data_IF_097577215319
#
_entry.id   IF_097577215319
#
_cell.length_a   1.000
_cell.length_b   1.000
_cell.length_c   1.000
_cell.angle_alpha   90.00
_cell.angle_beta   90.00
_cell.angle_gamma   90.00
#
_symmetry.space_group_name_H-M   'P 1'
#
loop_
_entity.id
_entity.type
_entity.pdbx_description
1 polymer ?
#
# COMPACT_ATOMS: atom_id res chain seq x y z
N UNK A 1 3.45 -6.44 26.48
CA UNK A 1 4.45 -6.76 26.54
C UNK A 1 6.03 -5.60 25.93
N UNK A 2 6.94 -5.85 26.43
CA UNK A 2 7.80 -4.94 26.23
C UNK A 2 8.09 -4.58 24.27
N UNK A 3 8.14 -3.46 24.13
CA UNK A 3 8.53 -3.18 22.94
C UNK A 3 10.20 -4.11 22.96
N UNK A 4 9.91 -4.64 21.64
CA UNK A 4 11.43 -5.31 20.86
C UNK A 4 12.01 -4.25 20.35
N UNK A 5 13.64 -3.68 20.33
CA UNK A 5 13.93 -2.97 20.01
C UNK A 5 14.74 -3.92 18.58
N UNK A 6 14.80 -3.51 17.62
CA UNK A 6 15.31 -4.32 15.94
C UNK A 6 16.96 -3.82 15.60
N UNK A 7 17.95 -4.87 16.03
CA UNK A 7 19.11 -5.10 15.86
C UNK A 7 19.45 -4.23 14.32
N UNK A 8 20.41 -3.51 13.79
CA UNK A 8 20.66 -3.94 12.38
C UNK A 8 20.90 -4.69 11.30
N UNK A 9 20.92 -5.68 11.63
CA UNK A 9 20.69 -6.76 10.91
C UNK A 9 18.89 -7.00 10.46
N UNK A 10 18.32 -7.22 11.88
CA UNK A 10 16.86 -6.92 11.37
C UNK A 10 16.18 -5.95 10.50
N UNK A 11 16.82 -4.85 10.92
CA UNK A 11 16.46 -3.38 10.15
C UNK A 11 16.87 -3.03 8.90
N UNK A 12 17.99 -4.15 8.29
CA UNK A 12 18.72 -4.34 7.12
C UNK A 12 17.49 -5.11 6.34
N UNK A 13 17.31 -6.39 6.76
CA UNK A 13 16.44 -7.26 6.31
C UNK A 13 14.63 -6.47 5.85
N UNK A 14 14.85 -6.05 6.83
CA UNK A 14 13.28 -5.07 7.07
C UNK A 14 13.37 -4.23 5.61
N UNK A 15 14.54 -3.26 5.20
CA UNK A 15 14.91 -2.60 4.64
C UNK A 15 14.62 -3.06 2.98
N UNK A 16 15.20 -4.19 2.97
CA UNK A 16 15.02 -5.62 1.87
C UNK A 16 13.20 -5.50 1.20
N UNK A 17 12.75 -5.83 2.55
CA UNK A 17 11.33 -5.80 2.35
C UNK A 17 10.55 -4.85 1.80
N UNK A 18 11.05 -3.76 2.40
CA UNK A 18 10.07 -2.41 1.79
C UNK A 18 10.39 -2.06 0.49
N UNK A 19 11.92 -2.02 0.22
CA UNK A 19 12.11 -2.13 -1.02
C UNK A 19 11.49 -2.76 -2.03
N UNK A 20 11.03 -4.01 -1.76
CA UNK A 20 10.51 -5.22 -2.70
C UNK A 20 9.06 -4.60 -2.84
N UNK A 21 8.48 -4.26 -1.42
CA UNK A 21 7.11 -3.55 -1.64
C UNK A 21 7.23 -2.61 -2.63
N UNK A 22 7.91 -1.19 -2.26
CA UNK A 22 8.00 -0.52 -3.50
C UNK A 22 7.94 -0.69 -5.02
N UNK A 23 8.97 -2.06 -5.46
CA UNK A 23 9.36 -2.04 -6.45
C UNK A 23 7.89 -2.45 -7.44
N UNK A 24 7.30 -3.15 -6.63
CA UNK A 24 5.81 -3.75 -6.95
C UNK A 24 4.72 -2.41 -7.28
N UNK A 25 5.13 -1.43 -6.76
CA UNK A 25 4.17 -0.08 -6.77
C UNK A 25 4.73 0.74 -8.10
N UNK A 26 5.78 0.25 -8.28
CA UNK A 26 6.81 1.11 -9.54
C UNK A 26 6.10 0.36 -10.38
N UNK A 27 6.42 -0.80 -10.32
CA UNK A 27 5.81 -1.90 -11.87
C UNK A 27 4.81 -2.14 -12.25
N UNK A 28 3.43 -2.11 -11.34
CA UNK A 28 1.92 -1.61 -11.36
C UNK A 28 1.42 -0.57 -11.99
N UNK A 29 2.62 0.90 -11.89
CA UNK A 29 2.24 1.78 -11.82
C UNK A 29 1.68 2.20 -13.98
N UNK A 30 2.55 1.15 -14.49
CA UNK A 30 2.49 1.11 -15.91
C UNK A 30 1.21 0.05 -16.50
N UNK A 31 0.97 -0.60 -15.69
CA UNK A 31 -0.38 -1.11 -16.07
C UNK A 31 -2.18 -0.25 -15.56
N UNK A 32 -1.45 1.28 -14.66
CA UNK A 32 -3.11 1.35 -14.26
C UNK A 32 -3.67 2.39 -15.42
N UNK A 33 -4.78 1.69 -16.21
CA UNK A 33 -5.28 2.32 -17.29
C UNK A 33 -6.25 2.17 -17.36
N UNK A 34 -7.78 3.04 -17.64
CA UNK A 34 -8.97 2.95 -17.97
C UNK A 34 -9.21 1.56 -18.79
N UNK A 35 -10.13 0.61 -18.03
CA UNK A 35 -10.35 -0.51 -19.00
C UNK A 35 -10.08 -1.43 -17.85
N UNK A 36 -8.91 -1.80 -17.41
CA UNK A 36 -8.36 -2.58 -16.77
C UNK A 36 -8.95 -2.97 -15.27
N UNK A 37 -9.24 -3.78 -15.28
CA UNK A 37 -10.10 -4.30 -13.93
C UNK A 37 -9.22 -4.56 -12.87
N UNK A 38 -9.58 -4.51 -11.60
CA UNK A 38 -8.80 -4.17 -10.06
C UNK A 38 -7.76 -5.70 -9.74
N UNK A 39 -9.20 -7.18 -10.67
CA UNK A 39 -8.48 -7.96 -10.50
C UNK A 39 -7.44 -8.39 -11.07
N UNK A 40 -7.04 -7.65 -12.49
CA UNK A 40 -5.86 -7.69 -13.18
C UNK A 40 -4.71 -7.28 -12.90
N UNK A 41 -5.03 -6.19 -12.31
CA UNK A 41 -4.12 -5.67 -11.48
C UNK A 41 -3.52 -6.50 -10.03
N UNK A 42 -4.21 -6.98 -9.55
CA UNK A 42 -4.07 -8.42 -8.44
C UNK A 42 -3.25 -9.87 -9.10
N UNK A 43 -3.60 -10.42 -9.88
CA UNK A 43 -2.83 -10.57 -10.60
C UNK A 43 -1.74 -10.80 -11.42
N UNK A 44 -1.33 -9.58 -11.81
CA UNK A 44 -0.07 -8.89 -12.35
C UNK A 44 0.83 -8.59 -11.09
N UNK A 45 0.55 -7.78 -9.70
CA UNK A 45 0.99 -7.90 -8.72
C UNK A 45 1.38 -9.60 -8.05
N UNK A 46 0.30 -10.30 -7.76
CA UNK A 46 0.80 -11.79 -7.48
C UNK A 46 1.94 -12.29 -8.23
N UNK A 47 1.72 -12.99 -9.80
CA UNK A 47 3.15 -12.81 -10.64
C UNK A 47 4.38 -12.17 -10.03
N UNK A 48 4.15 -10.78 -9.90
CA UNK A 48 5.22 -10.39 -10.05
C UNK A 48 6.39 -10.80 -8.58
N UNK A 49 5.80 -10.40 -7.38
CA UNK A 49 5.72 -10.70 -6.28
C UNK A 49 6.57 -12.25 -5.85
N UNK A 50 5.75 -13.31 -6.78
CA UNK A 50 5.43 -14.30 -6.06
C UNK A 50 6.94 -15.40 -7.07
N UNK A 51 6.72 -14.83 -8.28
CA UNK A 51 8.01 -15.60 -9.30
C UNK A 51 8.63 -14.54 -9.50
N UNK A 52 9.00 -13.31 -9.33
CA UNK A 52 10.33 -12.68 -9.51
C UNK A 52 10.92 -11.82 -8.85
N UNK A 53 10.08 -11.59 -7.06
CA UNK A 53 10.71 -11.60 -5.61
C UNK A 53 10.90 -12.26 -5.34
N UNK A 54 10.59 -14.23 -5.09
CA UNK A 54 10.60 -14.70 -4.78
C UNK A 54 10.15 -14.41 -3.13
N UNK A 55 9.26 -13.68 -3.15
CA UNK A 55 8.39 -13.03 -1.77
C UNK A 55 7.04 -13.64 -1.63
N UNK A 56 6.03 -13.36 -0.84
CA UNK A 56 5.11 -13.93 -0.11
C UNK A 56 4.16 -12.56 -0.12
N UNK A 57 3.19 -12.20 -0.64
CA UNK A 57 2.08 -11.44 -0.32
C UNK A 57 1.13 -11.44 0.59
N UNK A 58 1.24 -10.84 1.68
CA UNK A 58 0.88 -10.79 2.97
C UNK A 58 -0.31 -10.88 3.26
N UNK A 59 -1.34 -10.21 2.64
CA UNK A 59 -2.93 -10.31 2.63
C UNK A 59 -3.56 -10.94 1.99
N UNK A 60 -2.76 -11.87 1.05
CA UNK A 60 -3.55 -13.23 0.74
C UNK A 60 -3.83 -14.55 1.85
N UNK A 61 -4.68 -14.97 2.29
CA UNK A 61 -5.17 -15.81 3.17
C UNK A 61 -5.27 -14.67 4.84
N UNK A 62 -5.22 -13.71 4.64
CA UNK A 62 -4.63 -12.85 5.80
C UNK A 62 -6.63 -12.84 6.70
N UNK A 63 -6.16 -13.36 7.93
CA UNK A 63 -7.53 -13.34 8.56
C UNK A 63 -7.44 -12.82 10.23
N UNK A 64 -8.38 -12.09 10.60
CA UNK A 64 -8.03 -11.09 12.01
C UNK A 64 -8.66 -12.13 12.85
N UNK A 65 -9.71 -12.97 12.66
CA UNK A 65 -10.58 -13.49 13.57
C UNK A 65 -10.92 -14.93 13.32
N UNK A 66 -10.69 -16.00 13.91
CA UNK A 66 -11.34 -17.01 13.77
C UNK A 66 -13.16 -16.79 13.30
N UNK A 67 -13.14 -17.70 11.61
CA UNK A 67 -14.60 -17.62 11.63
C UNK A 67 -14.53 -16.69 10.51
N UNK A 68 -13.73 -15.94 10.71
CA UNK A 68 -13.99 -14.66 9.35
C UNK A 68 -13.76 -15.18 7.95
N UNK A 69 -13.55 -15.27 6.90
CA UNK A 69 -13.28 -15.35 5.61
C UNK A 69 -11.85 -14.93 5.31
N UNK A 70 -11.02 -15.66 5.19
CA UNK A 70 -9.57 -14.67 5.01
C UNK A 70 -9.95 -14.07 3.24
N UNK A 71 -8.86 -13.07 3.27
CA UNK A 71 -8.66 -11.95 2.79
C UNK A 71 -8.24 -12.82 1.33
N UNK A 72 -9.24 -12.67 -0.22
CA UNK A 72 -9.19 -13.68 -0.89
C UNK A 72 -7.47 -13.23 -2.15
N UNK A 73 -6.99 -11.80 -1.62
CA UNK A 73 -6.82 -11.43 -3.05
C UNK A 73 -4.78 -11.45 -2.59
N UNK A 74 -4.18 -10.78 -3.29
CA UNK A 74 -2.98 -10.21 -2.65
C UNK A 74 -2.28 -9.01 -2.59
N UNK A 75 -3.23 -8.17 -3.09
CA UNK A 75 -2.99 -6.67 -2.74
C UNK A 75 -4.41 -5.97 -2.62
N UNK A 76 -4.30 -4.84 -2.12
CA UNK A 76 -5.61 -4.48 -1.88
C UNK A 76 -4.86 -3.08 -3.19
N UNK A 77 -6.60 -3.06 -3.31
CA UNK A 77 -7.14 -1.92 -4.52
C UNK A 77 -8.50 -0.89 -4.28
N UNK A 78 -7.79 0.28 -3.88
CA UNK A 78 -9.27 1.04 -3.06
C UNK A 78 -10.09 2.26 -3.94
N UNK A 79 -10.48 2.46 -4.47
CA UNK A 79 -10.44 3.53 -6.20
C UNK A 79 -12.12 4.16 -5.43
N UNK A 80 -11.51 5.55 -5.75
CA UNK A 80 -12.51 6.56 -5.65
C UNK A 80 -13.10 6.47 -3.57
N UNK A 81 -14.28 6.77 -3.23
CA UNK A 81 -14.54 6.59 -2.19
C UNK A 81 -14.25 5.29 -1.19
N UNK A 82 -13.97 4.12 -1.92
CA UNK A 82 -12.95 3.70 -1.05
C UNK A 82 -11.83 3.63 -0.29
N UNK A 83 -12.03 3.88 1.09
CA UNK A 83 -10.97 4.23 1.74
C UNK A 83 -9.76 3.68 2.07
N UNK A 84 -9.88 1.96 2.37
CA UNK A 84 -9.11 1.38 2.09
C UNK A 84 -9.43 -0.28 2.07
N UNK A 85 -8.43 -1.52 1.89
CA UNK A 85 -8.95 -2.54 1.92
C UNK A 85 -9.59 -3.11 1.26
N UNK A 86 -10.10 -2.31 -0.34
CA UNK A 86 -10.39 -2.29 -1.21
C UNK A 86 -10.31 -4.17 -1.60
N UNK A 87 -11.09 -4.72 -2.26
CA UNK A 87 -10.97 -6.14 -2.56
C UNK A 87 -11.05 -6.32 -3.79
N UNK A 88 -9.93 -6.28 -4.42
CA UNK A 88 -9.80 -6.56 -6.33
C UNK A 88 -10.98 -7.51 -7.03
N UNK A 89 -11.47 -7.00 -7.82
CA UNK A 89 -12.43 -7.76 -8.41
C UNK A 89 -12.49 -7.69 -10.22
N UNK A 90 -12.80 -8.70 -10.25
CA UNK A 90 -13.09 -8.76 -11.67
C UNK A 90 -14.31 -7.59 -12.83
N UNK A 91 -15.25 -7.05 -12.00
CA UNK A 91 -16.35 -6.39 -12.11
C UNK A 91 -15.70 -4.74 -12.07
N UNK A 92 -14.80 -4.78 -10.66
CA UNK A 92 -14.26 -3.38 -10.77
C UNK A 92 -13.66 -3.04 -11.97
N UNK A 93 -13.81 -2.23 -12.87
CA UNK A 93 -12.78 -1.86 -14.09
C UNK A 93 -12.73 -0.28 -13.66
N UNK A 94 -11.21 0.22 -14.16
CA UNK A 94 -10.96 1.85 -13.90
C UNK A 94 -11.00 2.51 -15.15
N UNK A 95 -11.61 3.69 -14.24
CA UNK A 95 -12.25 5.12 -15.66
C UNK A 95 -11.20 5.79 -15.56
N UNK A 96 -11.28 6.60 -16.79
CA UNK A 96 -10.39 7.90 -17.05
C UNK A 96 -11.00 8.94 -15.73
N UNK A 97 -10.62 9.33 -14.84
CA UNK A 97 -10.67 10.23 -13.72
C UNK A 97 -10.76 9.64 -12.61
N UNK A 98 -10.57 8.11 -12.67
CA UNK A 98 -10.54 7.16 -11.05
C UNK A 98 -9.18 7.81 -10.65
N UNK A 99 -9.41 7.77 -9.15
CA UNK A 99 -8.00 7.86 -8.22
C UNK A 99 -8.18 6.20 -7.78
N UNK A 100 -6.79 5.62 -7.50
CA UNK A 100 -6.74 4.28 -7.02
C UNK A 100 -6.09 4.01 -6.09
N UNK A 101 -6.31 3.73 -5.08
CA UNK A 101 -4.60 3.57 -4.01
C UNK A 101 -4.58 1.66 -4.05
N UNK A 102 -3.31 1.76 -4.44
CA UNK A 102 -2.82 0.16 -4.47
C UNK A 102 -1.81 0.12 -3.58
N UNK A 103 -2.59 -0.81 -2.55
CA UNK A 103 -1.79 -1.21 -1.13
C UNK A 103 -1.12 -2.75 -1.51
N UNK A 104 0.30 -2.25 -0.70
CA UNK A 104 1.02 -4.00 -1.48
C UNK A 104 1.73 -3.91 0.15
N UNK A 105 1.59 -5.04 0.84
CA UNK A 105 2.84 -5.87 1.80
C UNK A 105 3.02 -7.12 1.39
N UNK A 106 4.67 -7.15 1.13
CA UNK A 106 5.21 -8.65 1.10
C UNK A 106 5.94 -9.21 1.95
N UNK A 107 6.13 -10.09 2.50
CA UNK A 107 6.98 -10.96 3.14
C UNK A 107 8.43 -11.80 2.52
N UNK A 108 9.58 -11.19 3.30
CA UNK A 108 10.42 -11.73 2.73
C UNK A 108 11.60 -11.68 4.30
N UNK A 109 11.87 -13.12 3.89
CA UNK A 109 12.64 -13.68 5.16
C UNK A 109 12.38 -13.95 6.80
N UNK A 110 10.78 -13.49 6.46
CA UNK A 110 9.95 -13.45 7.71
C UNK A 110 9.91 -11.37 8.32
N UNK A 111 9.88 -10.78 7.19
CA UNK A 111 9.67 -9.42 7.51
C UNK A 111 9.55 -8.76 6.40
N UNK A 112 8.39 -8.00 7.41
CA UNK A 112 7.22 -7.47 6.28
C UNK A 112 7.93 -6.01 5.82
N UNK A 113 7.85 -5.60 4.22
CA UNK A 113 7.69 -4.51 3.60
C UNK A 113 6.09 -4.14 3.57
N UNK A 114 5.88 -2.89 3.86
CA UNK A 114 4.21 -2.34 3.59
C UNK A 114 4.56 -0.68 3.17
N UNK A 115 3.57 -0.95 1.86
CA UNK A 115 3.64 0.35 1.30
C UNK A 115 2.40 0.68 0.53
N UNK A 116 2.30 1.56 0.12
CA UNK A 116 0.89 2.25 -0.55
C UNK A 116 1.03 3.26 -1.42
N UNK A 117 0.61 3.61 -2.77
CA UNK A 117 0.18 4.48 -3.61
C UNK A 117 -0.75 5.14 -4.41
N UNK A 118 -0.73 6.37 -4.64
CA UNK A 118 -1.99 6.90 -5.15
C UNK A 118 -1.80 6.73 -6.44
N UNK A 119 -2.79 6.32 -7.66
CA UNK A 119 -2.40 6.67 -9.09
C UNK A 119 -3.81 7.30 -9.25
N UNK A 120 -3.58 8.03 -10.56
CA UNK A 120 -4.37 8.41 -11.21
C UNK A 120 -5.04 7.77 -12.70
N UNK A 121 -6.10 7.34 -13.19
CA UNK A 121 -6.38 6.96 -13.87
C UNK A 121 -6.67 7.48 -14.93
N UNK A 122 -5.84 8.59 -15.80
CA UNK A 122 -6.11 9.71 -16.45
C UNK A 122 -5.81 10.51 -16.30
N UNK A 123 -7.07 11.95 -16.47
CA UNK A 123 -6.99 13.00 -16.05
C UNK A 123 -8.14 12.93 -14.87
N UNK A 124 -7.68 12.92 -13.28
CA UNK A 124 -8.51 13.59 -12.62
C UNK A 124 -8.59 14.46 -12.08
N UNK A 125 -10.11 15.14 -11.75
CA UNK A 125 -10.84 16.30 -10.86
C UNK A 125 -9.74 17.20 -10.22
N UNK A 126 -9.90 18.16 -10.62
CA UNK A 126 -9.16 19.15 -9.49
C UNK A 126 -9.49 18.81 -7.96
N UNK A 127 -9.92 18.90 -7.37
CA UNK A 127 -10.59 18.11 -6.07
C UNK A 127 -9.69 16.69 -5.73
N UNK A 128 -9.77 15.52 -6.73
CA UNK A 128 -9.06 14.54 -6.49
C UNK A 128 -7.82 14.85 -6.43
N UNK A 129 -7.35 15.59 -7.54
CA UNK A 129 -5.71 16.07 -7.25
C UNK A 129 -5.46 16.63 -6.29
N UNK A 130 -6.12 17.82 -5.80
CA UNK A 130 -5.86 18.17 -4.31
C UNK A 130 -5.65 17.15 -3.19
N UNK A 131 -6.47 16.30 -3.25
CA UNK A 131 -6.69 15.45 -2.05
C UNK A 131 -5.18 14.70 -1.95
N UNK A 132 -5.31 13.91 -3.08
CA UNK A 132 -3.55 13.11 -2.89
C UNK A 132 -2.49 13.71 -3.03
N UNK A 133 -2.38 15.17 -3.16
CA UNK A 133 -1.79 15.99 -3.26
C UNK A 133 -1.16 16.62 -1.50
N UNK A 134 -2.18 16.79 -0.86
CA UNK A 134 -2.26 17.40 0.42
C UNK A 134 -2.45 16.08 1.19
N UNK A 135 -2.53 15.03 0.82
CA UNK A 135 -2.38 13.66 1.70
C UNK A 135 -0.91 13.44 1.52
N UNK A 136 -0.08 13.38 0.67
CA UNK A 136 1.33 13.08 0.44
C UNK A 136 2.07 13.67 1.23
N UNK A 137 1.72 15.12 1.25
CA UNK A 137 2.35 16.39 2.22
C UNK A 137 1.97 15.76 3.33
N UNK A 138 0.82 15.28 3.78
CA UNK A 138 0.73 14.71 4.90
C UNK A 138 1.28 13.59 5.64
N UNK A 139 1.48 12.76 4.06
CA UNK A 139 2.64 11.64 5.02
C UNK A 139 4.01 11.70 5.11
N UNK A 140 4.37 12.72 4.68
CA UNK A 140 6.52 13.63 4.73
C UNK A 140 6.02 14.49 5.95
N UNK A 141 4.96 15.58 6.55
CA UNK A 141 4.74 15.96 7.67
C UNK A 141 5.02 15.25 8.64
N UNK A 142 4.01 13.92 8.91
CA UNK A 142 4.32 12.97 9.92
C UNK A 142 5.65 12.13 9.89
N UNK A 143 6.39 11.87 8.62
CA UNK A 143 7.69 11.46 9.03
C UNK A 143 8.65 12.54 9.11
N UNK A 144 8.57 13.48 9.49
CA UNK A 144 9.87 14.60 9.73
C UNK A 144 9.68 14.88 11.35
N UNK A 145 8.23 14.81 11.67
CA UNK A 145 8.26 14.20 13.20
C UNK A 145 8.80 13.48 14.12
N UNK A 146 9.49 12.11 13.48
CA UNK A 146 9.83 10.76 13.78
C UNK A 146 10.79 11.44 14.14
N UNK A 147 11.24 11.40 15.71
CA UNK A 147 12.62 11.71 16.41
C UNK A 147 12.69 11.23 17.81
N UNK A 148 13.63 10.81 18.33
CA UNK A 148 14.07 10.18 19.69
C UNK A 148 13.42 11.13 20.68
N UNK A 149 12.42 11.35 21.81
CA UNK A 149 11.49 12.05 22.43
C UNK A 149 10.26 12.35 21.73
N UNK A 150 9.84 11.85 20.33
CA UNK A 150 8.61 12.05 19.68
C UNK A 150 7.46 11.68 20.28
N UNK A 151 6.54 11.73 20.60
CA UNK A 151 5.25 11.08 21.03
C UNK A 151 4.63 10.77 19.46
N UNK A 152 3.57 9.51 19.77
CA UNK A 152 3.22 9.06 18.39
C UNK A 152 1.97 10.08 18.33
N UNK A 153 1.51 11.15 19.43
CA UNK A 153 0.82 11.69 18.84
C UNK A 153 0.87 12.87 18.43
N UNK A 154 2.17 13.32 18.20
CA UNK A 154 3.00 14.33 17.63
C UNK A 154 2.80 14.08 15.63
N UNK A 155 2.66 12.61 15.09
CA UNK A 155 2.36 12.20 14.04
C UNK A 155 1.30 13.09 13.71
N UNK A 156 0.15 12.26 14.32
CA UNK A 156 -1.37 13.04 13.58
C UNK A 156 -1.28 14.34 14.34
N UNK A 157 -0.83 14.99 14.94
CA UNK A 157 -0.89 16.34 15.00
C UNK A 157 -0.12 17.40 14.04
N UNK A 158 0.57 17.01 13.22
CA UNK A 158 1.19 17.40 12.04
C UNK A 158 0.69 17.19 10.94
N UNK A 159 -0.48 15.51 10.97
CA UNK A 159 -0.90 15.53 9.64
C UNK A 159 -2.40 16.56 10.11
N UNK A 160 -2.83 16.20 11.05
CA UNK A 160 -4.21 17.39 11.21
C UNK A 160 -4.14 19.01 10.96
N UNK A 161 -3.26 19.19 11.34
CA UNK A 161 -3.16 20.93 11.67
C UNK A 161 -2.65 21.23 10.10
N UNK A 162 -2.06 20.68 8.91
CA UNK A 162 -2.13 20.70 7.39
C UNK A 162 -3.30 20.77 6.86
#
# INVERSE_FOLDING_TARGET
MPIKLRSEDEVARMRVAGRLAASVLDMIGAHVEPGISTDELDRICHRYIVDELDAIPAPLNYSNAPGQPPFPKSICTSVNHVVCHGIPSPNKRLKRGDVVNIDVTVIKDRYHGDTSKMFFVGEPSVMARRLVDVTQECLYRGIRVVRPGAHLGDIGYAIQSH
#
